data_IF_544714867907
#
_entry.id   IF_544714867907
#
_cell.length_a   1.000
_cell.length_b   1.000
_cell.length_c   1.000
_cell.angle_alpha   90.00
_cell.angle_beta   90.00
_cell.angle_gamma   90.00
#
_symmetry.space_group_name_H-M   'P 1'
#
loop_
_entity.id
_entity.type
_entity.pdbx_description
1 polymer ?
#
# COMPACT_ATOMS: atom_id res chain seq x y z
N UNK A 1 -0.43 -26.82 28.38
CA UNK A 1 -1.52 -26.25 28.42
C UNK A 1 -2.57 -25.97 27.52
N UNK A 2 -3.53 -25.92 28.26
CA UNK A 2 -5.03 -26.37 26.94
C UNK A 2 -4.95 -25.52 25.91
N UNK A 3 -5.36 -25.52 24.83
CA UNK A 3 -5.55 -24.35 23.60
C UNK A 3 -6.84 -24.65 23.68
N UNK A 4 -7.16 -23.07 22.50
CA UNK A 4 -8.63 -23.52 22.61
C UNK A 4 -8.48 -22.80 21.06
N UNK A 5 -9.49 -22.74 20.37
CA UNK A 5 -9.71 -22.41 19.03
C UNK A 5 -10.89 -21.46 18.73
N UNK A 6 -10.34 -20.35 18.37
CA UNK A 6 -11.74 -19.44 17.80
C UNK A 6 -11.58 -19.61 16.50
N UNK A 7 -12.85 -19.20 15.58
CA UNK A 7 -13.68 -19.38 14.63
C UNK A 7 -13.91 -18.06 14.29
N UNK A 8 -13.14 -16.85 13.41
CA UNK A 8 -14.16 -15.98 13.29
C UNK A 8 -14.73 -15.53 12.19
N UNK A 9 -16.13 -15.06 11.91
CA UNK A 9 -16.91 -14.88 10.98
C UNK A 9 -16.85 -13.75 10.48
N UNK A 10 -17.41 -13.24 9.46
CA UNK A 10 -17.41 -14.22 8.03
C UNK A 10 -16.34 -14.73 7.49
N UNK A 11 -14.89 -14.03 7.47
CA UNK A 11 -14.11 -14.14 7.00
C UNK A 11 -13.36 -15.49 7.29
N UNK A 12 -14.08 -16.52 7.78
CA UNK A 12 -13.50 -17.89 8.14
C UNK A 12 -11.84 -18.32 8.73
N UNK A 13 -11.63 -16.92 9.30
CA UNK A 13 -10.19 -17.11 9.94
C UNK A 13 -10.21 -17.76 11.42
N UNK A 14 -9.20 -18.74 11.18
CA UNK A 14 -8.91 -19.31 12.60
C UNK A 14 -7.86 -19.19 13.38
N UNK A 15 -7.68 -18.83 14.83
CA UNK A 15 -6.62 -18.84 15.70
C UNK A 15 -6.71 -19.69 16.64
N UNK A 16 -5.56 -20.48 17.33
CA UNK A 16 -4.87 -21.28 18.49
C UNK A 16 -4.46 -19.99 19.52
N UNK A 17 -5.42 -19.91 20.36
CA UNK A 17 -4.90 -19.43 22.06
C UNK A 17 -5.22 -20.20 23.37
N UNK A 18 -4.49 -19.74 24.28
CA UNK A 18 -3.88 -20.02 25.56
C UNK A 18 -5.61 -19.68 26.39
N UNK A 19 -5.95 -20.83 26.67
CA UNK A 19 -7.39 -20.45 27.96
C UNK A 19 -7.20 -19.10 28.27
N UNK A 20 -8.50 -18.56 28.49
CA UNK A 20 -8.80 -17.06 29.63
C UNK A 20 -8.00 -16.23 28.88
N UNK A 21 -7.37 -16.47 27.37
CA UNK A 21 -6.94 -15.03 26.54
C UNK A 21 -8.07 -14.16 25.86
N UNK A 22 -7.75 -13.10 25.82
CA UNK A 22 -8.77 -12.05 24.83
C UNK A 22 -9.46 -12.19 23.49
N UNK A 23 -10.27 -12.21 23.02
CA UNK A 23 -11.24 -12.03 22.15
C UNK A 23 -10.12 -11.41 20.81
N UNK A 24 -10.07 -9.97 21.67
CA UNK A 24 -9.37 -8.56 21.14
C UNK A 24 -7.69 -9.29 20.61
N UNK A 25 -6.84 -10.03 21.38
CA UNK A 25 -5.62 -10.84 20.96
C UNK A 25 -5.68 -11.82 20.36
N UNK A 26 -6.64 -12.40 20.02
CA UNK A 26 -6.99 -14.00 19.30
C UNK A 26 -6.96 -13.37 17.68
N UNK A 27 -7.86 -12.11 17.57
CA UNK A 27 -8.60 -10.94 16.72
C UNK A 27 -6.76 -10.48 15.75
N UNK A 28 -6.21 -10.09 16.56
CA UNK A 28 -5.17 -9.44 16.25
C UNK A 28 -4.12 -10.48 15.43
N UNK A 29 -4.07 -11.73 16.41
CA UNK A 29 -2.99 -13.06 16.31
C UNK A 29 -3.60 -13.33 14.92
N UNK A 30 -5.04 -13.51 14.73
CA UNK A 30 -5.62 -14.25 13.59
C UNK A 30 -5.36 -13.38 12.42
N UNK A 31 -4.99 -11.93 12.19
CA UNK A 31 -5.14 -10.59 11.16
C UNK A 31 -6.72 -10.14 10.78
N UNK A 32 -7.55 -10.74 12.13
CA UNK A 32 -9.11 -10.16 11.62
C UNK A 32 -9.02 -8.73 11.52
N UNK A 33 -9.51 -8.24 10.75
CA UNK A 33 -10.73 -6.75 11.09
C UNK A 33 -11.12 -6.72 12.24
N UNK A 34 -10.89 -5.68 13.49
CA UNK A 34 -11.36 -5.47 14.21
C UNK A 34 -11.17 -4.02 14.56
N UNK A 35 -11.96 -3.01 14.95
CA UNK A 35 -11.53 -1.83 15.45
C UNK A 35 -11.20 -2.15 16.87
N UNK A 36 -9.98 -1.37 17.25
CA UNK A 36 -9.49 -1.53 18.64
C UNK A 36 -8.90 0.06 19.16
N UNK A 37 -9.50 0.90 18.91
CA UNK A 37 -8.91 2.09 19.37
C UNK A 37 -8.41 2.64 20.83
N UNK A 38 -8.52 2.22 21.72
CA UNK A 38 -8.41 1.93 23.37
C UNK A 38 -7.32 0.76 23.39
N UNK A 39 -6.80 -0.13 22.58
CA UNK A 39 -6.12 -1.26 23.10
C UNK A 39 -6.56 -1.55 24.10
N UNK A 40 -7.73 -2.41 24.68
CA UNK A 40 -8.03 -3.10 25.51
C UNK A 40 -8.44 -2.49 26.70
N UNK A 41 -8.77 -1.38 26.67
CA UNK A 41 -8.65 -0.53 27.72
C UNK A 41 -10.35 -0.60 28.58
N UNK A 42 -11.21 -1.04 27.25
CA UNK A 42 -12.64 -1.18 27.80
C UNK A 42 -13.76 0.34 27.56
N UNK A 43 -12.56 1.51 27.38
CA UNK A 43 -13.21 3.17 27.40
C UNK A 43 -13.97 3.50 25.68
N UNK A 44 -13.73 2.79 24.72
CA UNK A 44 -14.34 3.52 23.66
C UNK A 44 -15.39 2.50 23.31
N UNK A 45 -15.93 1.57 23.89
CA UNK A 45 -16.99 0.37 23.01
C UNK A 45 -16.69 -0.10 21.74
N UNK A 46 -15.80 0.16 20.71
CA UNK A 46 -16.10 0.23 19.36
C UNK A 46 -15.84 -1.13 19.34
N UNK A 47 -15.45 -2.03 19.63
CA UNK A 47 -14.49 -3.46 19.39
C UNK A 47 -14.99 -4.55 20.06
N UNK A 48 -16.61 -4.09 19.08
CA UNK A 48 -18.26 -4.97 19.04
C UNK A 48 -17.52 -6.08 18.55
N UNK A 49 -18.72 -7.96 19.32
CA UNK A 49 -18.35 -8.60 18.77
C UNK A 49 -19.53 -9.60 19.10
N UNK A 50 -20.13 -9.97 18.41
CA UNK A 50 -21.50 -11.27 18.74
C UNK A 50 -21.04 -12.93 18.92
N UNK A 51 -21.27 -12.83 19.87
CA UNK A 51 -20.81 -14.18 20.76
C UNK A 51 -22.18 -15.42 20.91
N UNK A 52 -22.58 -16.02 19.90
CA UNK A 52 -23.74 -17.13 20.07
C UNK A 52 -23.56 -17.54 21.64
N UNK A 53 -22.42 -18.49 21.83
CA UNK A 53 -22.20 -19.36 23.42
C UNK A 53 -21.90 -18.70 24.09
N UNK A 54 -22.63 -18.15 24.93
CA UNK A 54 -22.42 -17.78 25.99
C UNK A 54 -22.16 -18.39 27.13
N UNK A 55 -21.66 -19.50 27.54
CA UNK A 55 -21.40 -19.99 28.30
C UNK A 55 -19.52 -20.59 28.16
N UNK A 56 -19.26 -20.27 26.81
CA UNK A 56 -17.48 -19.97 26.85
C UNK A 56 -17.14 -18.74 26.63
N UNK A 57 -17.68 -17.85 27.38
CA UNK A 57 -17.27 -16.57 27.75
C UNK A 57 -16.73 -16.32 28.93
N UNK A 58 -16.88 -15.38 29.74
CA UNK A 58 -16.80 -14.71 31.44
C UNK A 58 -17.84 -13.91 30.78
N UNK A 59 -18.18 -14.22 32.19
CA UNK A 59 -19.49 -12.80 32.82
C UNK A 59 -19.51 -11.16 32.25
N UNK A 60 -20.17 -10.97 32.09
CA UNK A 60 -20.15 -9.04 31.80
C UNK A 60 -19.54 -8.37 32.36
N UNK A 61 -18.73 -7.59 31.84
CA UNK A 61 -17.38 -6.72 32.62
C UNK A 61 -18.55 -5.52 33.19
N UNK A 62 -17.97 -4.89 34.16
CA UNK A 62 -18.63 -3.96 34.76
C UNK A 62 -18.25 -2.59 33.29
N UNK A 63 -17.15 -2.63 32.91
CA UNK A 63 -16.78 -1.88 31.57
C UNK A 63 -17.81 -1.98 30.15
N UNK A 64 -18.10 -3.31 30.01
CA UNK A 64 -19.19 -3.64 29.08
C UNK A 64 -21.10 -2.64 29.32
N UNK A 65 -21.02 -3.67 30.80
CA UNK A 65 -22.14 -3.48 31.22
C UNK A 65 -22.77 -1.31 30.92
N UNK A 66 -21.34 -0.37 31.15
CA UNK A 66 -21.45 0.93 31.10
C UNK A 66 -21.47 1.49 29.41
N UNK A 67 -20.75 0.86 28.59
CA UNK A 67 -20.43 0.89 27.13
C UNK A 67 -21.60 0.16 26.22
N UNK A 68 -22.39 -0.99 26.74
CA UNK A 68 -23.18 -1.17 25.82
C UNK A 68 -24.80 -1.07 26.17
N UNK A 69 -25.85 -1.11 25.77
CA UNK A 69 -26.87 -0.60 25.52
C UNK A 69 -27.69 -2.31 26.10
N UNK A 70 -28.66 -2.25 26.54
CA UNK A 70 -29.74 -3.17 27.43
C UNK A 70 -30.20 -4.40 25.86
N UNK A 71 -30.39 -3.49 24.59
CA UNK A 71 -30.49 -4.34 23.25
C UNK A 71 -29.62 -5.37 23.04
N UNK A 72 -28.57 -4.06 22.89
CA UNK A 72 -27.08 -5.12 22.35
C UNK A 72 -26.44 -6.27 23.49
N UNK A 73 -26.70 -6.30 24.75
CA UNK A 73 -26.36 -7.45 25.60
C UNK A 73 -27.41 -8.28 25.70
N UNK A 74 -28.93 -8.16 24.49
CA UNK A 74 -29.80 -9.12 24.54
C UNK A 74 -29.37 -9.77 23.34
N UNK A 75 -29.05 -8.99 22.52
CA UNK A 75 -28.58 -9.66 20.68
C UNK A 75 -27.03 -9.81 21.05
N UNK A 76 -26.41 -10.28 22.28
CA UNK A 76 -25.22 -11.19 22.65
C UNK A 76 -24.03 -10.28 22.30
N UNK A 77 -23.97 -8.61 22.52
CA UNK A 77 -23.61 -7.93 21.93
C UNK A 77 -21.78 -8.30 23.37
N UNK A 78 -20.89 -8.18 22.62
CA UNK A 78 -19.64 -8.03 23.84
C UNK A 78 -18.40 -7.49 23.34
N UNK A 79 -17.69 -6.39 23.94
CA UNK A 79 -16.48 -6.30 23.90
C UNK A 79 -15.19 -7.25 24.01
N UNK A 80 -15.12 -7.61 22.51
CA UNK A 80 -13.50 -8.05 22.36
C UNK A 80 -12.57 -7.84 23.42
N UNK A 81 -12.33 -6.67 23.58
CA UNK A 81 -11.35 -6.50 24.47
C UNK A 81 -11.11 -7.12 26.29
N UNK A 82 -12.65 -7.10 26.48
CA UNK A 82 -12.84 -7.61 27.91
C UNK A 82 -13.37 -9.20 28.13
N UNK A 83 -13.58 -9.67 26.91
CA UNK A 83 -14.32 -10.83 26.73
C UNK A 83 -13.06 -11.88 27.09
N UNK A 84 -13.23 -13.00 27.42
CA UNK A 84 -12.28 -13.52 27.59
C UNK A 84 -12.64 -15.48 27.57
N UNK A 85 -12.19 -16.01 26.77
CA UNK A 85 -12.27 -17.15 26.05
C UNK A 85 -11.99 -18.53 27.31
N UNK A 86 -12.92 -19.18 27.35
CA UNK A 86 -12.83 -20.77 27.97
C UNK A 86 -12.62 -21.90 27.28
N UNK A 87 -13.36 -21.60 26.16
CA UNK A 87 -13.73 -22.55 25.20
C UNK A 87 -13.95 -22.44 23.78
N UNK A 88 -13.71 -23.18 22.74
CA UNK A 88 -13.95 -23.20 21.85
C UNK A 88 -15.58 -22.88 20.96
N UNK A 89 -14.83 -21.67 20.55
CA UNK A 89 -16.45 -20.76 19.75
C UNK A 89 -16.25 -20.10 18.23
N UNK A 90 -17.35 -20.06 18.01
CA UNK A 90 -17.40 -19.49 16.83
C UNK A 90 -17.99 -17.74 17.10
N UNK A 91 -17.28 -16.89 16.39
CA UNK A 91 -17.09 -15.25 17.07
C UNK A 91 -17.84 -14.85 15.64
N UNK A 92 -18.70 -14.09 15.23
CA UNK A 92 -19.16 -13.03 14.42
C UNK A 92 -18.95 -11.88 14.45
N UNK A 93 -18.32 -11.09 13.72
CA UNK A 93 -17.60 -9.81 13.71
C UNK A 93 -18.94 -8.63 12.86
N UNK A 94 -19.50 -7.97 13.36
CA UNK A 94 -20.60 -7.11 12.75
C UNK A 94 -20.10 -6.35 11.97
N UNK A 95 -20.34 -5.32 10.71
CA UNK A 95 -19.43 -4.82 9.57
C UNK A 95 -19.32 -3.56 10.29
N UNK A 96 -19.96 -3.32 10.99
CA UNK A 96 -19.65 -2.00 12.06
C UNK A 96 -18.70 -1.54 13.02
N UNK A 97 -18.06 -3.11 13.45
CA UNK A 97 -17.00 -2.92 13.99
C UNK A 97 -15.95 -3.60 13.41
N UNK A 98 -16.00 -4.22 12.29
CA UNK A 98 -14.75 -4.09 11.01
C UNK A 98 -14.10 -2.90 10.52
N UNK A 99 -13.03 -3.18 10.83
CA UNK A 99 -12.40 -1.67 10.25
C UNK A 99 -13.10 -1.38 8.93
N UNK A 100 -13.09 -2.56 7.76
CA UNK A 100 -13.39 -2.72 6.43
C UNK A 100 -12.65 -1.69 5.51
N UNK A 101 -12.61 -1.66 4.26
CA UNK A 101 -11.98 -1.00 3.22
C UNK A 101 -12.72 0.13 3.38
N UNK A 102 -12.22 1.67 4.22
CA UNK A 102 -13.06 2.57 4.43
C UNK A 102 -12.72 2.78 3.18
N UNK A 103 -13.57 3.21 2.62
CA UNK A 103 -13.98 4.15 1.18
C UNK A 103 -13.77 5.38 1.27
N UNK A 104 -12.37 6.16 2.16
CA UNK A 104 -12.02 6.77 2.17
C UNK A 104 -12.43 8.25 1.42
N UNK A 105 -12.69 9.48 1.77
CA UNK A 105 -13.43 10.31 0.68
C UNK A 105 -11.50 10.27 0.01
N UNK A 106 -11.04 9.73 -1.02
CA UNK A 106 -10.06 10.11 -1.58
C UNK A 106 -9.64 11.31 -2.85
N UNK A 107 -10.79 11.63 -2.96
CA UNK A 107 -11.25 13.18 -4.21
C UNK A 107 -10.85 14.40 -3.23
N UNK A 108 -9.27 14.71 -3.90
CA UNK A 108 -9.09 15.88 -3.84
C UNK A 108 -9.48 16.84 -4.59
N UNK A 109 -9.43 18.20 -4.63
CA UNK A 109 -9.87 19.38 -5.91
C UNK A 109 -8.98 18.78 -6.60
N UNK A 110 -9.49 18.82 -7.75
CA UNK A 110 -8.70 18.73 -8.90
C UNK A 110 -8.39 20.10 -9.43
N UNK A 111 -7.46 20.52 -9.16
CA UNK A 111 -6.96 21.95 -9.89
C UNK A 111 -6.20 22.08 -11.09
N UNK A 112 -6.29 22.34 -12.19
CA UNK A 112 -5.45 22.27 -13.46
C UNK A 112 -3.82 23.09 -12.85
N UNK A 113 -3.37 22.14 -13.61
CA UNK A 113 -1.75 22.43 -12.99
C UNK A 113 -0.78 22.53 -14.23
N UNK A 114 -0.12 23.53 -14.61
CA UNK A 114 1.24 23.41 -15.44
C UNK A 114 1.86 22.19 -15.47
N UNK A 115 2.04 20.61 -16.24
CA UNK A 115 1.94 19.54 -15.68
C UNK A 115 3.88 19.83 -16.77
N UNK A 116 4.69 19.70 -15.49
CA UNK A 116 6.36 19.42 -15.74
C UNK A 116 6.62 18.16 -14.94
N UNK A 117 6.67 17.05 -15.42
CA UNK A 117 6.87 16.23 -14.71
C UNK A 117 8.41 15.90 -15.31
N UNK A 118 9.73 15.50 -14.29
CA UNK A 118 10.73 15.36 -14.26
C UNK A 118 11.35 14.26 -15.19
N UNK A 119 10.62 13.26 -15.78
CA UNK A 119 10.52 11.90 -17.07
C UNK A 119 9.56 12.30 -17.98
N UNK A 120 9.89 12.30 -18.95
CA UNK A 120 9.77 12.44 -20.01
C UNK A 120 9.72 11.17 -20.82
N UNK A 121 8.58 10.16 -21.91
CA UNK A 121 9.24 9.60 -22.63
C UNK A 121 8.95 9.61 -24.28
N UNK A 122 9.78 9.21 -25.14
CA UNK A 122 9.75 9.52 -26.58
C UNK A 122 9.92 8.05 -27.31
N UNK A 123 8.85 7.74 -27.75
CA UNK A 123 8.69 6.46 -28.75
C UNK A 123 9.60 6.96 -30.06
N UNK A 124 10.62 5.91 -30.57
CA UNK A 124 11.30 6.15 -31.78
C UNK A 124 11.56 5.28 -32.45
N UNK A 125 11.48 5.31 -33.54
CA UNK A 125 12.17 4.42 -34.73
C UNK A 125 13.29 4.24 -35.37
N UNK A 126 13.93 2.93 -35.36
CA UNK A 126 15.74 3.65 -35.54
C UNK A 126 15.77 2.55 -37.14
N UNK A 127 16.77 3.01 -37.88
CA UNK A 127 16.80 2.01 -38.59
C UNK A 127 18.20 1.18 -38.56
N UNK A 128 18.26 -0.30 -38.52
CA UNK A 128 18.59 -1.19 -38.32
C UNK A 128 20.36 -0.53 -38.97
N UNK A 129 21.74 -0.88 -38.16
CA UNK A 129 22.93 -0.76 -38.73
C UNK A 129 22.88 -1.24 -39.96
N UNK A 130 24.27 -0.74 -40.90
CA UNK A 130 24.81 -1.18 -42.07
C UNK A 130 25.77 -1.45 -42.32
N UNK A 131 26.56 -1.61 -43.73
CA UNK A 131 28.01 -1.18 -43.94
C UNK A 131 27.81 -0.20 -44.23
N UNK A 132 27.05 0.92 -45.05
CA UNK A 132 26.99 2.25 -45.05
C UNK A 132 26.79 3.55 -43.46
N UNK A 133 26.30 2.78 -42.74
CA UNK A 133 26.05 3.83 -41.54
C UNK A 133 26.02 2.43 -40.35
N UNK A 134 28.16 2.59 -39.88
CA UNK A 134 28.33 2.19 -38.93
C UNK A 134 28.32 3.08 -37.62
N UNK A 135 27.47 3.38 -37.64
CA UNK A 135 27.18 4.28 -36.30
C UNK A 135 26.97 3.30 -35.00
N UNK A 136 27.77 3.56 -33.62
CA UNK A 136 27.23 2.88 -32.92
C UNK A 136 25.75 2.83 -32.33
N UNK A 137 24.96 2.51 -31.62
CA UNK A 137 23.81 2.21 -31.18
C UNK A 137 23.44 3.71 -30.26
N UNK A 138 24.28 4.46 -29.23
CA UNK A 138 24.26 4.99 -28.76
C UNK A 138 24.37 6.38 -29.97
N UNK A 139 25.25 6.54 -30.85
CA UNK A 139 25.00 7.72 -31.34
C UNK A 139 23.73 7.60 -32.49
N UNK A 140 23.27 6.41 -32.56
CA UNK A 140 22.06 6.46 -33.38
C UNK A 140 21.40 7.15 -32.87
N UNK A 141 20.69 6.72 -31.47
CA UNK A 141 19.69 7.11 -30.52
C UNK A 141 20.07 8.74 -30.24
N UNK A 142 21.07 9.84 -30.14
CA UNK A 142 21.92 10.78 -29.62
C UNK A 142 20.96 11.78 -31.02
N UNK A 143 21.15 10.93 -31.78
CA UNK A 143 21.15 11.80 -33.10
C UNK A 143 20.15 11.79 -33.54
N UNK A 144 19.38 11.17 -33.54
CA UNK A 144 17.75 10.82 -33.62
C UNK A 144 16.64 11.46 -32.57
N UNK A 145 17.69 11.75 -31.56
CA UNK A 145 16.46 12.66 -30.34
C UNK A 145 17.25 13.95 -30.17
N UNK A 146 18.29 14.38 -31.16
CA UNK A 146 18.79 15.74 -31.29
C UNK A 146 17.76 16.16 -32.75
N UNK A 147 17.67 15.45 -33.86
CA UNK A 147 17.27 15.83 -35.04
C UNK A 147 15.66 15.72 -34.60
N UNK A 148 14.99 14.80 -34.12
CA UNK A 148 13.72 14.93 -34.42
C UNK A 148 13.02 15.81 -33.36
N UNK A 149 13.82 15.77 -32.01
CA UNK A 149 13.03 16.19 -30.62
C UNK A 149 13.72 17.30 -29.80
N UNK A 150 15.00 17.67 -30.77
CA UNK A 150 15.61 18.84 -30.49
C UNK A 150 16.27 18.92 -28.65
N UNK A 151 16.66 16.97 -28.50
CA UNK A 151 17.04 17.45 -27.19
C UNK A 151 18.53 16.89 -27.54
N UNK A 152 19.63 17.89 -26.63
CA UNK A 152 20.76 17.70 -26.83
C UNK A 152 21.46 17.11 -25.35
N UNK A 153 22.82 17.02 -25.03
CA UNK A 153 23.11 16.96 -24.20
C UNK A 153 23.05 15.55 -23.00
N UNK A 154 22.44 14.59 -23.67
CA UNK A 154 21.99 13.81 -23.20
C UNK A 154 23.09 12.71 -22.73
N UNK A 155 22.76 12.26 -21.60
CA UNK A 155 23.69 10.78 -21.33
C UNK A 155 22.91 9.70 -20.94
N UNK A 156 23.15 9.00 -20.66
CA UNK A 156 22.77 7.47 -20.65
C UNK A 156 23.39 6.41 -19.90
N UNK A 157 22.16 6.10 -18.74
CA UNK A 157 22.66 5.42 -17.52
C UNK A 157 24.00 4.11 -17.60
N UNK A 158 24.57 3.99 -16.95
CA UNK A 158 25.84 3.25 -17.16
C UNK A 158 25.36 1.89 -17.03
N UNK A 159 24.24 1.12 -16.25
CA UNK A 159 23.17 -0.13 -16.28
C UNK A 159 22.86 -0.42 -17.86
N UNK A 160 22.06 0.72 -18.21
CA UNK A 160 21.49 0.24 -19.31
C UNK A 160 22.39 0.60 -20.77
N UNK A 161 23.70 1.25 -20.56
CA UNK A 161 24.48 1.28 -21.21
C UNK A 161 25.34 -0.21 -21.67
N UNK A 162 25.66 -1.40 -20.47
CA UNK A 162 25.78 -2.45 -20.66
C UNK A 162 25.04 -3.50 -21.65
N UNK A 163 23.34 -2.89 -21.49
CA UNK A 163 22.71 -3.96 -22.51
C UNK A 163 22.04 -3.54 -23.84
N UNK A 164 22.47 -2.12 -23.95
CA UNK A 164 21.31 -1.73 -24.34
C UNK A 164 21.56 -2.07 -26.67
N UNK A 165 22.89 -2.76 -26.60
CA UNK A 165 22.37 -3.08 -27.82
C UNK A 165 21.66 -4.72 -28.04
N UNK A 166 22.11 -5.20 -26.69
CA UNK A 166 20.57 -6.47 -26.83
C UNK A 166 19.42 -5.94 -26.92
N UNK A 167 19.06 -4.67 -26.00
CA UNK A 167 17.46 -4.23 -25.82
C UNK A 167 17.13 -3.49 -27.47
N UNK A 168 17.99 -3.06 -27.98
CA UNK A 168 17.40 -2.50 -29.15
C UNK A 168 17.24 -3.45 -30.67
N UNK A 169 18.09 -4.58 -30.56
CA UNK A 169 17.61 -5.50 -31.21
C UNK A 169 16.36 -6.31 -31.48
N UNK A 170 16.23 -7.01 -29.60
CA UNK A 170 15.57 -8.04 -29.48
C UNK A 170 13.69 -6.54 -29.69
N UNK A 171 14.14 -5.54 -29.72
CA UNK A 171 12.75 -4.77 -29.92
C UNK A 171 12.55 -4.59 -31.35
N UNK A 172 13.76 -4.66 -32.34
CA UNK A 172 13.40 -4.75 -33.69
C UNK A 172 13.54 -3.13 -33.93
N UNK A 173 14.63 -2.45 -33.26
CA UNK A 173 14.53 -1.21 -33.46
C UNK A 173 13.13 -0.28 -33.12
N UNK A 174 12.34 -0.60 -32.76
CA UNK A 174 11.20 -0.02 -32.42
C UNK A 174 11.05 0.09 -30.93
N UNK A 175 10.96 1.22 -30.19
CA UNK A 175 11.24 1.05 -28.95
C UNK A 175 10.97 2.37 -28.15
N UNK A 176 10.51 2.49 -27.05
CA UNK A 176 10.29 3.66 -25.95
C UNK A 176 11.61 4.14 -25.27
N UNK A 177 12.23 5.47 -25.23
CA UNK A 177 13.46 5.66 -24.25
C UNK A 177 12.65 6.96 -23.47
N UNK A 178 12.84 6.24 -22.04
CA UNK A 178 12.30 7.09 -20.87
C UNK A 178 13.39 8.19 -20.39
N UNK A 179 13.60 9.33 -20.48
CA UNK A 179 14.58 10.50 -19.97
C UNK A 179 14.41 11.10 -18.86
N UNK A 180 15.04 11.08 -17.86
CA UNK A 180 14.68 11.57 -16.52
C UNK A 180 15.58 12.87 -16.80
N UNK A 181 15.43 13.97 -16.63
CA UNK A 181 15.63 15.62 -17.24
C UNK A 181 16.85 15.36 -18.34
N UNK A 182 18.40 15.17 -18.27
CA UNK A 182 19.11 14.78 -19.65
C UNK A 182 19.71 13.51 -19.62
N UNK A 183 19.55 12.52 -18.60
CA UNK A 183 19.47 11.16 -18.28
C UNK A 183 18.49 9.91 -18.85
N UNK A 184 19.32 9.20 -20.10
CA UNK A 184 18.21 8.05 -20.73
C UNK A 184 18.39 7.30 -19.83
N UNK A 185 17.38 6.80 -18.87
CA UNK A 185 17.32 6.06 -18.14
C UNK A 185 16.25 4.22 -18.07
N UNK A 186 15.75 4.45 -19.02
CA UNK A 186 15.25 3.17 -19.44
C UNK A 186 15.06 2.86 -21.28
N UNK A 187 14.86 2.27 -21.54
CA UNK A 187 14.40 1.47 -22.98
C UNK A 187 13.71 0.52 -22.60
N UNK A 188 12.34 0.58 -23.66
CA UNK A 188 11.50 -0.37 -23.17
C UNK A 188 11.05 -0.92 -24.55
N UNK A 189 11.01 -2.20 -25.33
CA UNK A 189 9.81 -2.31 -26.96
C UNK A 189 8.86 -2.13 -26.75
N UNK A 190 8.34 -1.72 -28.05
CA UNK A 190 7.33 -0.94 -27.69
C UNK A 190 6.82 0.65 -27.81
N UNK A 191 5.83 1.46 -28.15
CA UNK A 191 5.28 2.50 -27.80
C UNK A 191 4.54 2.16 -26.41
N UNK A 192 5.21 2.68 -25.03
CA UNK A 192 4.56 3.01 -24.02
C UNK A 192 4.48 4.27 -23.50
N UNK A 193 4.71 5.15 -23.55
CA UNK A 193 4.31 6.92 -23.85
C UNK A 193 3.79 6.96 -22.74
N UNK A 194 2.33 6.62 -23.28
CA UNK A 194 0.97 6.44 -22.27
C UNK A 194 1.47 5.71 -21.01
N UNK A 195 2.11 5.45 -20.73
CA UNK A 195 2.19 4.56 -19.21
C UNK A 195 3.62 5.27 -18.38
N UNK A 196 3.29 6.23 -17.47
CA UNK A 196 4.43 7.02 -17.08
C UNK A 196 3.66 7.22 -15.77
N UNK A 197 4.19 6.78 -14.20
CA UNK A 197 2.95 7.38 -13.27
C UNK A 197 3.95 7.35 -12.24
N UNK A 198 3.81 8.00 -11.33
CA UNK A 198 4.00 8.52 -9.99
C UNK A 198 3.52 8.15 -9.22
N UNK A 199 4.17 7.80 -7.50
CA UNK A 199 3.53 7.94 -6.37
C UNK A 199 3.66 8.51 -5.73
N UNK A 200 2.51 9.27 -5.07
CA UNK A 200 2.54 9.96 -3.52
C UNK A 200 2.01 9.30 -2.93
N UNK A 201 2.43 9.75 -1.43
CA UNK A 201 2.59 9.26 -0.27
C UNK A 201 2.48 10.07 0.69
N UNK A 202 0.98 9.82 1.71
CA UNK A 202 1.17 10.95 2.83
C UNK A 202 1.22 9.86 4.42
N UNK A 203 2.17 10.12 4.85
CA UNK A 203 2.28 9.40 6.17
C UNK A 203 1.66 10.27 7.48
N UNK A 204 0.61 10.00 7.59
CA UNK A 204 -0.04 10.56 8.89
C UNK A 204 0.21 9.71 10.36
N UNK A 205 -0.25 10.09 10.73
CA UNK A 205 0.29 9.93 12.33
C UNK A 205 -0.80 8.27 12.51
N UNK A 206 -1.83 8.04 12.20
CA UNK A 206 -3.12 6.97 11.97
C UNK A 206 -3.53 6.68 11.05
N UNK A 207 -2.39 7.38 9.92
CA UNK A 207 -3.03 6.35 8.20
C UNK A 207 -2.34 7.00 7.72
N UNK A 208 -2.05 5.96 6.75
CA UNK A 208 -0.92 5.87 5.43
C UNK A 208 -1.91 6.03 4.11
N UNK A 209 -1.82 7.16 3.13
CA UNK A 209 -2.79 7.50 2.03
C UNK A 209 -1.30 7.29 0.88
N UNK A 210 -1.89 6.75 -0.04
CA UNK A 210 -0.93 6.55 -1.14
C UNK A 210 -1.78 6.76 -2.20
N UNK A 211 -1.39 7.43 -3.32
CA UNK A 211 -1.70 8.16 -4.44
C UNK A 211 -1.14 7.24 -6.10
N UNK A 212 -1.52 6.91 -6.65
CA UNK A 212 -0.90 6.46 -8.18
C UNK A 212 -1.23 7.55 -9.30
N UNK A 213 -0.16 8.58 -9.62
CA UNK A 213 -0.73 9.79 -10.36
C UNK A 213 -0.36 8.97 -12.06
N UNK A 214 -1.15 9.89 -13.03
CA UNK A 214 -0.56 9.45 -14.58
C UNK A 214 0.32 10.94 -14.52
N UNK A 215 1.66 11.04 -14.81
CA UNK A 215 2.47 12.35 -15.00
C UNK A 215 2.31 12.93 -16.41
N UNK A 216 1.75 11.92 -17.30
CA UNK A 216 0.86 12.64 -18.36
C UNK A 216 0.09 13.32 -18.43
N UNK A 217 -1.25 13.11 -17.77
CA UNK A 217 -2.21 13.92 -17.13
C UNK A 217 -2.25 14.96 -16.01
N UNK A 218 -1.61 14.34 -15.17
CA UNK A 218 -1.78 14.57 -14.10
C UNK A 218 -2.91 14.26 -12.81
N UNK A 219 -3.40 13.32 -13.34
CA UNK A 219 -4.45 12.50 -12.62
C UNK A 219 -4.26 11.77 -11.44
N UNK A 220 -5.21 11.67 -10.30
CA UNK A 220 -5.37 10.60 -9.43
C UNK A 220 -5.61 9.30 -10.41
N UNK A 221 -5.17 7.84 -11.02
CA UNK A 221 -5.32 6.95 -11.32
C UNK A 221 -6.03 5.77 -10.11
N UNK A 222 -5.24 5.90 -9.40
CA UNK A 222 -5.78 5.10 -8.19
C UNK A 222 -5.08 5.64 -7.20
N UNK A 223 -6.07 5.31 -5.60
CA UNK A 223 -5.53 5.62 -4.46
C UNK A 223 -5.99 4.52 -3.57
N UNK A 224 -5.34 4.79 -2.58
CA UNK A 224 -5.27 3.51 -1.89
C UNK A 224 -5.09 4.21 -0.07
N UNK A 225 -5.03 3.16 0.90
CA UNK A 225 -4.85 3.17 2.53
C UNK A 225 -4.51 2.06 3.16
N UNK A 226 -4.13 2.81 4.31
CA UNK A 226 -3.92 1.92 5.55
C UNK A 226 -3.75 2.28 7.03
N UNK A 227 -3.83 1.68 7.78
CA UNK A 227 -3.67 2.39 9.40
C UNK A 227 -1.96 1.92 9.14
N UNK A 228 -1.70 3.14 10.09
CA UNK A 228 -0.51 3.42 9.90
C UNK A 228 0.30 2.16 11.29
N UNK A 229 1.15 1.36 10.39
CA UNK A 229 1.43 0.12 10.62
C UNK A 229 2.57 0.40 12.28
N UNK A 230 2.73 1.49 12.54
CA UNK A 230 3.35 2.38 13.57
C UNK A 230 3.03 3.00 15.14
N UNK A 231 1.27 2.35 14.72
CA UNK A 231 0.66 2.47 15.86
C UNK A 231 0.82 1.57 17.12
N UNK A 232 1.34 0.57 16.77
CA UNK A 232 1.45 -0.67 17.77
C UNK A 232 2.89 -0.39 18.80
N UNK A 233 3.34 0.85 18.14
CA UNK A 233 4.82 1.08 18.74
C UNK A 233 4.36 2.56 19.44
N UNK A 234 3.13 3.13 19.47
CA UNK A 234 3.32 4.49 19.91
C UNK A 234 1.68 5.05 19.64
N UNK A 235 1.02 5.55 20.32
CA UNK A 235 -0.20 6.35 20.13
C UNK A 235 0.08 7.61 19.44
N UNK A 236 1.37 8.24 19.63
CA UNK A 236 1.58 9.29 19.14
C UNK A 236 3.05 9.54 18.34
N UNK A 237 3.01 11.09 18.04
CA UNK A 237 4.57 11.16 17.30
C UNK A 237 5.94 11.34 18.79
N UNK A 238 5.12 11.67 19.95
CA UNK A 238 6.12 11.43 20.95
C UNK A 238 6.87 10.15 21.33
N UNK A 239 5.91 9.27 21.97
CA UNK A 239 6.22 7.85 22.18
C UNK A 239 7.10 7.25 21.09
N UNK A 240 6.61 7.93 20.02
CA UNK A 240 6.94 6.90 18.73
C UNK A 240 9.14 7.27 18.54
N UNK A 241 9.08 8.61 18.86
CA UNK A 241 10.58 9.14 18.66
C UNK A 241 11.35 8.56 20.34
N UNK A 242 10.84 8.51 21.18
CA UNK A 242 11.11 7.79 22.25
C UNK A 242 11.22 6.25 22.37
N UNK A 243 11.17 5.50 21.06
CA UNK A 243 10.99 4.57 21.12
C UNK A 243 12.63 3.83 21.32
N UNK A 244 12.67 2.73 21.45
CA UNK A 244 14.38 2.39 21.63
C UNK A 244 14.54 1.69 20.47
N UNK A 245 13.70 0.98 19.68
CA UNK A 245 13.95 0.37 18.14
C UNK A 245 13.00 0.87 16.91
N UNK A 246 13.89 2.29 16.87
CA UNK A 246 13.89 3.46 15.39
C UNK A 246 13.72 2.58 14.62
N UNK A 247 14.44 1.54 14.13
CA UNK A 247 15.05 0.94 12.63
C UNK A 247 13.55 0.25 12.88
N UNK A 248 12.80 -0.45 13.36
CA UNK A 248 11.86 -1.07 13.28
C UNK A 248 10.27 -0.47 12.68
N UNK A 249 10.40 0.70 13.71
CA UNK A 249 9.10 2.39 13.57
C UNK A 249 9.17 2.50 11.71
N UNK A 250 10.71 2.56 11.39
CA UNK A 250 10.95 2.88 9.96
C UNK A 250 10.81 1.57 8.87
N UNK A 251 11.21 -0.03 9.13
CA UNK A 251 10.96 -0.72 8.95
C UNK A 251 8.83 -1.44 8.26
N UNK A 252 8.22 -1.02 9.68
CA UNK A 252 7.04 -0.83 9.40
C UNK A 252 6.22 -0.22 8.44
N UNK A 253 6.45 1.46 8.49
CA UNK A 253 6.28 2.25 7.78
C UNK A 253 7.08 1.71 6.05
N UNK A 254 7.48 1.92 5.88
CA UNK A 254 7.93 0.97 4.69
C UNK A 254 7.44 -0.10 3.88
N UNK A 255 7.11 -1.00 4.73
CA UNK A 255 5.96 -2.19 4.85
C UNK A 255 5.08 -1.80 4.39
N UNK A 256 4.43 -0.82 5.34
CA UNK A 256 2.99 -0.04 4.55
C UNK A 256 3.28 0.69 3.65
N UNK A 257 4.00 1.33 2.78
CA UNK A 257 3.88 2.06 1.75
C UNK A 257 3.63 0.67 0.41
N UNK A 258 4.40 0.08 0.82
CA UNK A 258 4.84 -1.08 0.12
C UNK A 258 3.51 -1.54 -0.54
N UNK A 259 2.91 -2.19 0.98
CA UNK A 259 1.41 -3.05 0.81
C UNK A 259 0.86 -2.36 -0.44
N UNK A 260 0.58 -0.84 -0.17
CA UNK A 260 -0.34 0.30 -0.71
C UNK A 260 0.15 0.24 -2.37
N UNK A 261 1.34 0.20 -2.39
CA UNK A 261 1.92 0.36 -3.50
C UNK A 261 1.74 -1.19 -4.47
N UNK A 262 1.53 -2.45 -4.03
CA UNK A 262 1.45 -3.21 -4.59
C UNK A 262 -0.35 -3.92 -4.72
N UNK A 263 -1.11 -2.88 -3.56
CA UNK A 263 -2.55 -3.22 -3.51
C UNK A 263 -2.88 -2.20 -4.30
N UNK A 264 -2.69 -0.91 -5.14
CA UNK A 264 -2.52 -0.43 -5.97
C UNK A 264 -2.26 -0.99 -7.52
N UNK A 265 -0.70 -1.22 -7.88
CA UNK A 265 -0.29 -1.27 -8.55
C UNK A 265 -0.89 -2.95 -9.65
N UNK A 266 -1.30 -4.09 -8.76
CA UNK A 266 -2.45 -5.36 -9.11
C UNK A 266 -3.79 -4.38 -9.81
N UNK A 267 -4.86 -3.39 -9.25
CA UNK A 267 -5.83 -2.50 -9.40
C UNK A 267 -5.69 -2.03 -10.96
N UNK A 268 -4.52 -1.30 -10.74
CA UNK A 268 -4.63 -0.48 -12.24
C UNK A 268 -3.85 -1.54 -13.24
N UNK A 269 -3.40 -2.84 -13.00
CA UNK A 269 -2.33 -3.71 -13.71
C UNK A 269 -0.83 -2.94 -14.11
N UNK A 270 -0.60 -2.14 -13.26
CA UNK A 270 0.82 -1.75 -13.79
C UNK A 270 1.88 -2.29 -12.94
N UNK A 271 2.70 -2.24 -13.69
CA UNK A 271 4.06 -2.64 -13.51
C UNK A 271 5.43 -1.75 -12.30
N UNK A 272 5.84 -2.09 -11.51
CA UNK A 272 7.01 -1.40 -10.49
C UNK A 272 7.61 -0.51 -11.38
N UNK A 273 8.28 -1.16 -12.88
CA UNK A 273 9.13 -0.10 -13.48
C UNK A 273 8.66 0.87 -14.30
N UNK A 274 6.94 1.17 -14.62
CA UNK A 274 6.25 1.62 -14.97
C UNK A 274 5.84 3.14 -13.92
N UNK A 275 6.56 2.82 -12.62
CA UNK A 275 7.08 4.23 -12.07
C UNK A 275 7.89 5.11 -11.48
N UNK A 276 7.91 5.93 -11.98
CA UNK A 276 9.00 6.74 -12.10
C UNK A 276 9.55 7.70 -11.02
N UNK A 277 8.39 8.65 -10.41
CA UNK A 277 8.76 9.29 -9.25
C UNK A 277 8.30 9.01 -7.99
N UNK A 278 8.68 9.62 -7.10
CA UNK A 278 7.95 9.18 -5.65
C UNK A 278 8.05 10.42 -4.90
N UNK A 279 7.03 11.03 -4.48
CA UNK A 279 6.73 11.70 -2.78
C UNK A 279 6.35 11.38 -1.68
N UNK A 280 6.76 11.46 -1.02
CA UNK A 280 6.37 11.57 0.38
C UNK A 280 6.40 12.46 1.30
N UNK A 281 5.14 12.78 1.95
CA UNK A 281 4.56 13.92 2.85
C UNK A 281 4.24 13.86 4.36
#
# INVERSE_FOLDING_TARGET
MEKITITFQPEGKRVEMEKNGSILSAALKAGVDLIAICNGKGTCGKCKVIVEDMESVNDLSENESKMLSNQEIEDKVRLACQTKVKKDLIIKIPEYSRTGKQRLQIEGIETPIDLKPSIKKYYIELEPPTLDDPRSDIDRIINHLYENFDLSNLNIDYYLTKNISEILRKAEWKFTISIWRNIIINIEPMDTTDRIFGYAVDIGTTKLAGYIIDLNSGKVSAAGSLMNPQIPYGEDVISRLNHPEQKKLQQAVIEGINQILDELKEKMKIKSDEIYEMTVV
#
